data_IF_307670170467
#
_entry.id   IF_307670170467
#
_cell.length_a   1.000
_cell.length_b   1.000
_cell.length_c   1.000
_cell.angle_alpha   90.00
_cell.angle_beta   90.00
_cell.angle_gamma   90.00
#
_symmetry.space_group_name_H-M   'P 1'
#
loop_
_entity.id
_entity.type
_entity.pdbx_description
1 polymer ?
#
# COMPACT_ATOMS: atom_id res chain seq x y z
N UNK A 1 -45.19 81.01 14.84
CA UNK A 1 -44.03 80.54 15.05
C UNK A 1 -44.24 79.13 15.93
N UNK A 2 -43.62 78.31 15.22
CA UNK A 2 -43.45 76.78 15.49
C UNK A 2 -42.62 76.50 17.18
N UNK A 3 -43.49 75.39 17.68
CA UNK A 3 -42.81 74.93 18.72
C UNK A 3 -41.87 74.35 18.26
N UNK A 4 -40.59 74.09 18.98
CA UNK A 4 -39.95 72.76 18.52
C UNK A 4 -39.93 72.00 19.66
N UNK A 5 -40.07 70.79 19.52
CA UNK A 5 -40.12 69.58 20.36
C UNK A 5 -38.62 69.10 20.51
N UNK A 6 -38.86 68.61 21.82
CA UNK A 6 -37.25 67.78 22.29
C UNK A 6 -36.28 66.74 21.38
N UNK A 7 -35.48 66.37 21.53
CA UNK A 7 -34.93 64.93 21.29
C UNK A 7 -33.51 64.68 22.01
N UNK A 8 -33.92 64.02 22.81
CA UNK A 8 -32.69 63.11 23.99
C UNK A 8 -32.46 61.87 22.82
N UNK A 9 -31.55 61.66 22.60
CA UNK A 9 -30.51 61.01 21.77
C UNK A 9 -29.40 59.86 22.79
N UNK A 10 -30.29 58.92 22.98
CA UNK A 10 -29.88 57.83 23.64
C UNK A 10 -29.43 56.83 22.97
N UNK A 11 -27.56 56.64 22.93
CA UNK A 11 -26.92 56.07 21.85
C UNK A 11 -26.27 54.46 21.93
N UNK A 12 -27.00 53.86 21.98
CA UNK A 12 -27.25 52.32 21.84
C UNK A 12 -25.94 52.01 20.93
N UNK A 13 -25.04 51.50 21.37
CA UNK A 13 -23.28 51.04 21.12
C UNK A 13 -24.13 49.28 21.33
N UNK A 14 -24.78 48.58 20.32
CA UNK A 14 -25.04 47.56 20.39
C UNK A 14 -23.36 46.92 19.36
N UNK A 15 -22.27 46.29 19.70
CA UNK A 15 -21.47 46.05 19.01
C UNK A 15 -21.75 45.03 18.74
N UNK A 16 -22.23 44.17 17.22
CA UNK A 16 -21.97 42.59 17.43
C UNK A 16 -20.49 42.16 17.19
N UNK A 17 -20.99 41.06 18.23
CA UNK A 17 -19.77 40.32 18.48
C UNK A 17 -19.53 39.93 17.44
N UNK A 18 -18.25 39.76 16.45
CA UNK A 18 -17.83 39.08 15.36
C UNK A 18 -17.52 37.53 16.21
N UNK A 19 -18.57 36.80 15.31
CA UNK A 19 -18.69 35.20 15.87
C UNK A 19 -17.54 34.69 14.72
N UNK A 20 -16.45 34.96 14.89
CA UNK A 20 -15.27 33.91 13.80
C UNK A 20 -15.47 32.50 14.11
N UNK A 21 -16.38 32.05 14.23
CA UNK A 21 -16.74 30.64 14.17
C UNK A 21 -15.86 30.07 12.92
N UNK A 22 -14.17 29.52 12.81
CA UNK A 22 -13.39 29.17 12.37
C UNK A 22 -14.12 27.32 12.40
N UNK A 23 -15.26 27.09 11.84
CA UNK A 23 -15.45 25.52 11.43
C UNK A 23 -14.78 25.22 10.77
N UNK A 24 -14.06 24.13 11.63
CA UNK A 24 -13.50 22.97 11.02
C UNK A 24 -14.13 22.66 10.30
N UNK A 25 -13.43 22.36 9.34
CA UNK A 25 -14.40 21.64 8.00
C UNK A 25 -14.45 20.03 8.26
N UNK A 26 -15.55 19.50 9.11
CA UNK A 26 -15.19 18.18 9.36
C UNK A 26 -15.17 17.44 8.25
N UNK A 27 -14.58 16.44 7.72
CA UNK A 27 -13.94 15.91 6.76
C UNK A 27 -14.78 14.84 7.11
N UNK A 28 -15.68 14.49 5.70
CA UNK A 28 -16.80 13.01 5.73
C UNK A 28 -15.76 11.86 5.81
N UNK A 29 -16.27 10.49 6.36
CA UNK A 29 -15.32 9.25 6.41
C UNK A 29 -14.70 8.93 5.27
N UNK A 30 -15.07 9.03 4.24
CA UNK A 30 -14.25 9.15 2.66
C UNK A 30 -13.42 9.76 2.84
N UNK A 31 -13.23 11.06 3.18
CA UNK A 31 -12.39 12.34 2.50
C UNK A 31 -10.91 11.94 3.54
N UNK A 32 -11.60 11.71 4.80
CA UNK A 32 -10.61 11.39 6.19
C UNK A 32 -9.72 10.22 5.27
N UNK A 33 -10.24 9.20 5.10
CA UNK A 33 -9.95 7.74 4.61
C UNK A 33 -8.89 7.69 3.39
N UNK A 34 -9.43 9.05 2.27
CA UNK A 34 -8.63 9.06 1.23
C UNK A 34 -7.17 9.67 1.60
N UNK A 35 -7.25 10.65 2.41
CA UNK A 35 -6.16 12.04 3.20
C UNK A 35 -5.13 10.53 3.96
N UNK A 36 -5.72 9.95 4.66
CA UNK A 36 -4.77 8.82 5.30
C UNK A 36 -4.02 7.76 4.26
N UNK A 37 -5.06 7.02 3.53
CA UNK A 37 -4.47 6.72 2.16
C UNK A 37 -3.37 7.11 1.70
N UNK A 38 -3.40 8.18 0.93
CA UNK A 38 -2.23 8.85 0.37
C UNK A 38 -0.90 9.25 1.63
N UNK A 39 -1.08 9.94 2.79
CA UNK A 39 0.06 9.92 3.25
C UNK A 39 0.55 8.74 4.02
N UNK A 40 0.22 7.70 3.99
CA UNK A 40 0.89 6.13 4.16
C UNK A 40 1.12 5.55 3.44
N UNK A 41 0.51 5.82 1.80
CA UNK A 41 1.00 5.31 0.66
C UNK A 41 2.80 4.85 0.10
N UNK A 42 3.55 6.01 0.12
CA UNK A 42 5.13 6.05 0.43
C UNK A 42 5.23 4.40 1.09
N UNK A 43 5.21 4.64 2.63
CA UNK A 43 6.02 3.90 3.35
C UNK A 43 5.14 2.56 3.07
N UNK A 44 3.88 2.46 2.59
CA UNK A 44 3.28 0.82 2.52
C UNK A 44 3.93 0.24 1.28
N UNK A 45 4.39 0.89 0.18
CA UNK A 45 4.74 0.86 -1.22
C UNK A 45 6.22 0.59 -0.69
N UNK A 46 7.36 1.34 -0.12
CA UNK A 46 8.47 0.57 0.91
C UNK A 46 8.54 -0.08 1.01
N UNK A 47 7.73 -0.77 1.69
CA UNK A 47 7.68 -2.20 2.43
C UNK A 47 7.35 -3.26 2.11
N UNK A 48 6.30 -2.80 1.02
CA UNK A 48 5.74 -4.29 0.28
C UNK A 48 6.50 -4.16 -1.45
N UNK A 49 6.72 -3.58 -1.85
CA UNK A 49 7.42 -3.55 -3.36
C UNK A 49 9.27 -4.14 -2.75
N UNK A 50 9.40 -4.32 -3.77
CA UNK A 50 10.91 -4.63 -3.99
C UNK A 50 11.19 -5.02 -5.55
N UNK A 51 12.22 -4.81 -5.93
CA UNK A 51 12.74 -4.57 -7.42
C UNK A 51 12.82 -6.13 -7.64
N UNK A 52 11.91 -6.71 -8.68
CA UNK A 52 11.89 -8.53 -8.31
C UNK A 52 13.31 -8.91 -9.23
N UNK A 53 13.63 -8.20 -10.27
CA UNK A 53 15.59 -8.24 -11.12
C UNK A 53 16.60 -8.21 -10.00
N UNK A 54 16.43 -8.09 -8.68
CA UNK A 54 17.43 -8.08 -7.60
C UNK A 54 17.22 -9.59 -7.04
N UNK A 55 16.46 -10.18 -7.10
CA UNK A 55 16.35 -11.57 -6.43
C UNK A 55 17.38 -12.53 -7.07
N UNK A 56 18.19 -13.56 -5.98
CA UNK A 56 18.83 -14.06 -6.69
C UNK A 56 17.69 -15.60 -7.71
N UNK A 57 18.61 -16.24 -8.66
CA UNK A 57 17.84 -17.40 -9.48
C UNK A 57 17.63 -18.27 -8.55
N UNK A 58 16.34 -18.80 -8.62
CA UNK A 58 16.00 -20.01 -7.96
C UNK A 58 16.80 -21.13 -7.70
N UNK A 59 16.62 -22.07 -6.93
CA UNK A 59 17.39 -23.30 -6.88
C UNK A 59 17.40 -23.96 -8.46
N UNK A 60 18.04 -24.78 -8.68
CA UNK A 60 18.05 -25.45 -10.02
C UNK A 60 17.17 -26.54 -9.87
N UNK A 61 16.39 -26.70 -10.49
CA UNK A 61 15.47 -27.76 -10.86
C UNK A 61 16.60 -28.89 -10.45
N UNK A 62 15.47 -30.44 -10.03
CA UNK A 62 16.07 -31.95 -9.67
C UNK A 62 16.90 -32.12 -11.13
N UNK A 63 15.99 -32.51 -12.16
CA UNK A 63 16.92 -32.75 -13.09
C UNK A 63 17.65 -32.58 -13.99
N UNK A 64 17.82 -31.08 -13.88
CA UNK A 64 19.36 -29.94 -13.87
C UNK A 64 20.56 -31.02 -12.99
N UNK A 65 20.28 -30.82 -11.85
CA UNK A 65 21.40 -31.92 -10.79
C UNK A 65 21.25 -33.18 -11.28
N UNK A 66 20.59 -33.82 -11.33
CA UNK A 66 20.77 -35.13 -11.71
C UNK A 66 21.51 -35.52 -13.26
N UNK A 67 21.31 -34.74 -14.07
CA UNK A 67 22.08 -34.22 -15.31
C UNK A 67 23.61 -34.23 -15.08
N UNK A 68 23.79 -33.79 -13.86
CA UNK A 68 25.19 -33.13 -13.42
C UNK A 68 25.75 -34.58 -12.80
N UNK A 69 25.47 -35.34 -12.52
CA UNK A 69 25.75 -37.00 -11.60
C UNK A 69 24.94 -36.45 -9.98
N UNK A 70 24.30 -35.82 -9.68
CA UNK A 70 24.58 -35.55 -8.32
C UNK A 70 23.14 -36.53 -7.70
N UNK A 71 23.16 -37.01 -6.85
CA UNK A 71 21.95 -38.19 -6.34
C UNK A 71 20.89 -37.36 -5.94
N UNK A 72 19.96 -36.84 -6.46
CA UNK A 72 18.96 -36.11 -5.64
C UNK A 72 17.57 -37.00 -5.78
N UNK A 73 17.65 -38.71 -6.06
CA UNK A 73 16.38 -39.34 -5.31
C UNK A 73 16.92 -39.78 -4.07
N UNK A 74 18.06 -39.74 -3.84
CA UNK A 74 18.59 -40.25 -2.36
C UNK A 74 18.20 -39.01 -1.25
N UNK A 75 18.65 -37.65 -1.69
CA UNK A 75 18.37 -36.80 -0.86
C UNK A 75 18.19 -35.74 -1.94
N UNK A 76 17.62 -34.81 -2.44
CA UNK A 76 17.86 -33.44 -3.10
C UNK A 76 18.42 -32.56 -2.27
N UNK A 77 18.43 -32.10 -0.82
CA UNK A 77 19.09 -31.00 0.07
C UNK A 77 20.50 -31.64 -0.35
N UNK A 78 20.91 -32.76 -0.01
CA UNK A 78 22.62 -33.04 -0.11
C UNK A 78 22.61 -32.72 -1.14
N UNK A 79 22.50 -33.37 -2.32
CA UNK A 79 22.63 -33.40 -4.01
C UNK A 79 22.64 -31.07 -3.74
N UNK A 80 21.75 -30.74 -3.66
CA UNK A 80 22.19 -29.13 -3.67
C UNK A 80 22.80 -28.58 -2.82
N UNK A 81 23.49 -29.34 -1.51
CA UNK A 81 24.39 -28.41 -0.54
C UNK A 81 25.85 -28.84 -1.66
N UNK A 82 26.04 -29.96 -2.28
CA UNK A 82 27.02 -30.17 -2.78
C UNK A 82 27.01 -29.71 -4.25
N UNK A 83 26.08 -29.36 -4.92
CA UNK A 83 26.16 -28.76 -6.24
C UNK A 83 26.86 -27.38 -5.95
N UNK A 84 26.36 -26.63 -4.35
CA UNK A 84 26.70 -25.28 -3.97
C UNK A 84 28.03 -24.94 -3.46
N UNK A 85 29.12 -26.33 -3.90
CA UNK A 85 30.72 -26.02 -3.74
C UNK A 85 31.12 -25.69 -5.11
N UNK A 86 30.59 -26.46 -5.99
CA UNK A 86 30.89 -26.73 -7.47
C UNK A 86 31.61 -25.20 -7.86
N UNK A 87 32.57 -25.27 -8.87
CA UNK A 87 32.52 -23.95 -9.90
C UNK A 87 31.65 -23.40 -10.58
N UNK A 88 30.66 -24.41 -11.07
CA UNK A 88 29.80 -23.98 -11.56
C UNK A 88 28.97 -22.89 -10.78
N UNK A 89 28.39 -23.49 -9.89
CA UNK A 89 27.96 -23.04 -8.73
C UNK A 89 28.89 -21.49 -8.36
N UNK A 90 29.60 -21.38 -8.55
CA UNK A 90 30.36 -20.20 -8.15
C UNK A 90 30.78 -19.13 -9.04
N UNK A 91 30.37 -19.72 -10.22
CA UNK A 91 30.35 -18.79 -11.29
C UNK A 91 29.43 -18.30 -11.87
N UNK A 92 27.96 -18.94 -11.85
CA UNK A 92 26.44 -18.57 -11.60
C UNK A 92 26.17 -17.21 -10.37
N UNK A 93 27.12 -17.25 -9.73
CA UNK A 93 26.53 -16.86 -8.31
C UNK A 93 27.34 -15.38 -8.87
N UNK A 94 28.58 -15.68 -9.24
CA UNK A 94 29.57 -14.22 -9.84
C UNK A 94 28.54 -13.69 -11.19
N UNK A 95 28.15 -14.20 -11.81
CA UNK A 95 27.38 -13.73 -12.86
C UNK A 95 26.07 -13.25 -12.68
N UNK A 96 25.50 -13.94 -11.57
CA UNK A 96 24.20 -13.03 -10.84
C UNK A 96 24.41 -11.45 -10.86
N UNK A 97 25.63 -11.97 -9.34
CA UNK A 97 26.28 -10.84 -8.58
C UNK A 97 26.69 -9.09 -9.85
N UNK A 98 27.41 -9.74 -10.61
CA UNK A 98 27.61 -8.77 -12.01
C UNK A 98 26.10 -8.42 -12.88
N UNK A 99 25.31 -8.97 -12.97
CA UNK A 99 23.96 -8.45 -13.36
C UNK A 99 23.05 -7.43 -12.08
N UNK A 100 23.14 -8.11 -11.11
CA UNK A 100 22.16 -7.36 -10.27
C UNK A 100 23.44 -6.28 -9.43
N UNK A 101 24.28 -5.80 -9.88
CA UNK A 101 25.28 -4.61 -9.81
C UNK A 101 25.15 -3.52 -11.25
N UNK A 102 24.96 -4.51 -12.11
CA UNK A 102 24.15 -3.52 -13.38
C UNK A 102 22.77 -3.31 -13.31
N UNK A 103 22.00 -3.60 -12.78
CA UNK A 103 20.51 -3.44 -12.33
C UNK A 103 20.03 -2.40 -10.93
N UNK A 104 21.10 -2.57 -10.36
CA UNK A 104 21.02 -1.24 -9.10
C UNK A 104 21.38 0.05 -9.57
N UNK A 105 22.22 -0.15 -10.84
CA UNK A 105 22.43 1.25 -11.81
C UNK A 105 22.03 1.42 -12.91
N UNK A 106 21.09 0.80 -13.24
CA UNK A 106 19.87 0.58 -14.26
C UNK A 106 18.65 1.57 -13.69
N UNK A 107 18.46 2.94 -14.52
CA UNK A 107 17.37 3.89 -14.23
C UNK A 107 16.10 3.79 -14.79
N UNK A 108 16.24 2.32 -15.59
CA UNK A 108 14.38 2.54 -16.10
C UNK A 108 13.59 2.70 -15.18
N UNK A 109 12.46 3.20 -15.56
CA UNK A 109 11.66 3.34 -14.93
C UNK A 109 10.67 1.90 -14.83
N UNK A 110 10.13 1.65 -13.15
CA UNK A 110 9.01 0.41 -13.59
C UNK A 110 7.93 0.85 -12.77
N UNK A 111 7.19 -0.18 -13.62
CA UNK A 111 5.49 0.84 -13.81
C UNK A 111 5.08 -0.19 -12.73
N UNK A 112 3.92 0.03 -11.78
CA UNK A 112 3.13 -0.86 -11.23
C UNK A 112 1.69 -0.29 -11.39
N UNK A 113 0.73 -1.09 -12.04
CA UNK A 113 -0.56 -0.68 -12.34
C UNK A 113 -1.35 -0.97 -11.06
N UNK A 114 -1.74 0.17 -10.87
CA UNK A 114 -2.83 0.42 -9.73
C UNK A 114 -4.25 -0.18 -9.90
N UNK A 115 -4.97 -0.52 -8.54
CA UNK A 115 -6.70 -0.39 -8.66
C UNK A 115 -7.06 0.46 -8.68
N UNK A 116 -8.29 0.84 -9.88
CA UNK A 116 -8.98 2.50 -9.99
C UNK A 116 -9.67 2.53 -9.00
N UNK A 117 -10.29 1.61 -8.38
CA UNK A 117 -11.18 2.18 -7.03
C UNK A 117 -10.67 0.96 -5.71
N UNK A 118 -11.17 2.10 -4.58
CA UNK A 118 -10.42 0.77 -3.47
C UNK A 118 -12.23 0.96 -2.57
N UNK A 119 -12.89 -0.21 -2.63
CA UNK A 119 -14.35 -0.57 -2.26
C UNK A 119 -14.89 -1.36 -1.46
N UNK A 120 -14.19 -2.21 -0.74
CA UNK A 120 -14.42 -2.84 0.06
C UNK A 120 -13.78 -3.34 1.17
N UNK A 121 -13.90 -3.60 2.31
CA UNK A 121 -13.53 -4.22 4.16
C UNK A 121 -13.17 -5.86 3.91
N UNK A 122 -12.55 -6.46 4.40
CA UNK A 122 -12.61 -7.42 4.93
C UNK A 122 -13.25 -7.33 6.13
N UNK A 123 -14.05 -8.23 7.02
CA UNK A 123 -14.73 -8.38 8.34
C UNK A 123 -13.90 -8.88 9.15
N UNK A 124 -12.73 -9.93 8.80
CA UNK A 124 -11.61 -10.38 9.40
C UNK A 124 -10.22 -8.97 10.12
N UNK A 125 -10.81 -7.96 9.25
CA UNK A 125 -9.89 -6.69 9.69
C UNK A 125 -10.30 -6.21 10.92
N UNK A 126 -11.67 -6.28 10.99
CA UNK A 126 -12.48 -5.69 12.43
C UNK A 126 -11.96 -6.86 13.51
N UNK A 127 -11.79 -7.99 13.70
CA UNK A 127 -11.12 -9.14 14.61
C UNK A 127 -9.56 -8.51 14.46
N UNK A 128 -8.79 -8.17 13.33
CA UNK A 128 -7.32 -8.63 13.68
C UNK A 128 -6.79 -6.57 14.03
N UNK A 129 -7.77 -5.97 13.79
CA UNK A 129 -7.57 -4.26 14.51
C UNK A 129 -7.84 -4.76 15.80
N UNK A 130 -8.86 -5.02 16.63
CA UNK A 130 -8.89 -5.15 17.91
C UNK A 130 -7.87 -5.98 18.53
N UNK A 131 -7.56 -7.00 18.37
CA UNK A 131 -6.40 -8.19 18.64
C UNK A 131 -5.20 -7.31 18.75
N UNK A 132 -4.79 -6.60 17.49
CA UNK A 132 -3.47 -6.41 17.53
C UNK A 132 -3.44 -5.02 18.46
N UNK A 133 -4.55 -4.05 18.60
CA UNK A 133 -4.67 -3.14 19.32
C UNK A 133 -5.02 -3.46 20.94
N UNK A 134 -5.30 -4.65 20.92
CA UNK A 134 -6.31 -5.17 22.43
C UNK A 134 -5.90 -4.00 23.61
N UNK A 135 -4.52 -3.26 24.39
CA UNK A 135 -4.60 -2.78 25.05
C UNK A 135 -5.33 -1.44 25.00
N UNK A 136 -5.78 -0.61 24.09
CA UNK A 136 -6.21 0.19 23.58
C UNK A 136 -7.54 0.27 24.43
N UNK A 137 -8.16 -0.96 24.41
CA UNK A 137 -9.49 -1.12 24.60
C UNK A 137 -10.28 -0.12 23.42
N UNK A 138 -10.35 -0.61 22.30
CA UNK A 138 -10.57 0.00 20.54
C UNK A 138 -11.66 -0.23 20.91
N UNK A 139 -13.06 0.95 20.40
CA UNK A 139 -14.16 0.43 19.68
C UNK A 139 -14.17 0.80 18.47
N UNK A 140 -14.91 0.14 17.46
CA UNK A 140 -15.40 0.08 16.37
C UNK A 140 -16.73 0.26 15.82
N UNK A 141 -16.59 1.46 15.10
CA UNK A 141 -18.26 1.47 14.31
C UNK A 141 -18.72 0.85 13.61
N UNK A 142 -18.94 -0.17 13.65
CA UNK A 142 -19.66 -1.09 12.60
C UNK A 142 -20.96 -0.87 11.79
N UNK A 143 -21.42 -0.08 11.88
CA UNK A 143 -22.93 0.94 11.49
C UNK A 143 -22.75 1.08 10.41
N UNK A 144 -21.55 1.12 9.45
CA UNK A 144 -21.51 1.39 8.00
C UNK A 144 -20.41 0.79 6.98
N UNK A 145 -20.00 -0.26 7.45
CA UNK A 145 -19.39 -0.70 6.80
C UNK A 145 -19.39 -1.63 5.87
N UNK A 146 -20.77 -1.78 5.00
CA UNK A 146 -21.85 -2.06 4.11
C UNK A 146 -22.33 -1.14 3.34
N UNK A 147 -22.14 -0.02 4.10
CA UNK A 147 -23.18 0.90 3.20
C UNK A 147 -22.37 2.25 2.62
N UNK A 148 -21.03 2.23 2.82
CA UNK A 148 -19.96 3.61 2.26
C UNK A 148 -20.05 3.12 1.08
N UNK A 149 -19.93 3.66 0.23
CA UNK A 149 -19.52 3.49 -1.72
C UNK A 149 -18.05 4.14 -1.13
N UNK A 150 -17.00 3.29 -1.70
CA UNK A 150 -15.14 3.60 -1.78
C UNK A 150 -15.44 4.23 -2.46
N UNK A 151 -13.92 4.40 -2.80
CA UNK A 151 -13.20 6.22 -3.95
C UNK A 151 -12.45 5.74 -4.81
N UNK A 152 -11.96 6.32 -5.38
CA UNK A 152 -11.25 6.06 -7.34
C UNK A 152 -9.38 6.54 -6.54
N UNK A 153 -9.03 5.92 -6.90
CA UNK A 153 -7.31 6.11 -6.56
C UNK A 153 -7.22 7.13 -8.05
N UNK A 154 -6.69 8.71 -7.37
CA UNK A 154 -5.81 9.57 -7.80
C UNK A 154 -4.57 9.27 -7.95
N UNK A 155 -4.43 8.78 -9.30
CA UNK A 155 -2.89 8.56 -9.42
C UNK A 155 -1.70 9.61 -9.05
N UNK A 156 -2.21 11.00 -9.78
CA UNK A 156 -1.19 12.41 -9.46
C UNK A 156 -1.05 12.30 -7.92
N UNK A 157 -1.89 11.93 -6.98
CA UNK A 157 -1.54 11.82 -5.61
C UNK A 157 -0.54 10.97 -4.74
N UNK A 158 -0.39 10.11 -5.69
CA UNK A 158 0.55 8.67 -5.04
C UNK A 158 1.94 9.53 -5.32
N UNK A 159 2.20 9.62 -4.43
CA UNK A 159 4.17 9.48 -4.37
C UNK A 159 4.45 8.33 -3.21
N UNK A 160 5.74 8.46 -3.69
CA UNK A 160 6.83 7.45 -3.66
C UNK A 160 8.29 7.64 -3.08
N UNK A 161 9.26 7.22 -2.28
CA UNK A 161 10.12 7.35 -1.97
C UNK A 161 11.14 6.67 -3.34
N UNK A 162 11.10 5.57 -3.97
CA UNK A 162 11.57 4.74 -4.93
C UNK A 162 11.22 5.89 -6.50
N UNK A 163 12.32 7.09 -6.74
CA UNK A 163 12.63 7.44 -8.11
C UNK A 163 12.43 6.70 -9.12
N UNK A 164 12.49 5.40 -9.13
CA UNK A 164 12.31 4.44 -10.45
C UNK A 164 11.07 3.95 -10.58
N UNK A 165 9.94 4.15 -9.48
CA UNK A 165 8.53 3.42 -9.32
C UNK A 165 7.99 4.84 -9.89
N UNK A 166 6.71 4.40 -11.19
CA UNK A 166 5.77 4.59 -11.80
C UNK A 166 4.25 4.26 -11.81
N UNK A 167 3.35 4.38 -11.72
CA UNK A 167 1.69 4.62 -11.40
C UNK A 167 1.14 4.25 -13.03
N UNK A 168 0.78 3.30 -12.75
CA UNK A 168 -0.56 3.65 -14.01
C UNK A 168 -1.48 2.70 -13.87
N UNK A 169 -3.20 3.66 -14.39
CA UNK A 169 -3.92 2.78 -14.07
C UNK A 169 -4.45 1.44 -14.47
N UNK A 170 -5.19 0.76 -13.61
CA UNK A 170 -5.45 -0.79 -14.11
C UNK A 170 -6.33 -0.68 -15.55
N UNK A 171 -7.55 0.00 -15.45
CA UNK A 171 -8.09 0.35 -16.20
C UNK A 171 -7.36 0.33 -18.07
N UNK A 172 -6.22 1.02 -17.70
CA UNK A 172 -5.30 1.08 -18.93
C UNK A 172 -5.16 0.05 -19.75
N UNK A 173 -4.85 -1.43 -19.14
CA UNK A 173 -4.59 -2.56 -19.40
C UNK A 173 -5.28 -3.88 -19.76
N UNK A 174 -5.21 -4.84 -21.03
CA UNK A 174 -6.10 -5.50 -20.58
C UNK A 174 -6.67 -6.51 -19.57
N UNK A 175 -7.87 -6.95 -19.94
CA UNK A 175 -8.02 -7.78 -18.79
C UNK A 175 -7.47 -9.11 -18.67
N UNK A 176 -7.55 -9.97 -17.73
CA UNK A 176 -7.15 -11.52 -17.22
C UNK A 176 -5.89 -11.91 -17.39
N UNK A 177 -5.43 -12.46 -18.45
CA UNK A 177 -4.35 -13.02 -18.59
C UNK A 177 -3.22 -12.13 -19.91
N UNK A 178 -4.45 -11.37 -20.35
CA UNK A 178 -3.42 -10.67 -21.56
C UNK A 178 -2.88 -9.68 -21.15
N UNK A 179 -3.06 -8.90 -19.69
CA UNK A 179 -2.62 -8.29 -18.80
C UNK A 179 -0.98 -8.29 -18.73
N UNK A 180 -0.58 -9.65 -18.37
CA UNK A 180 0.91 -10.59 -18.32
C UNK A 180 1.14 -10.58 -19.71
N UNK A 181 1.04 -10.83 -20.64
CA UNK A 181 0.82 -11.41 -21.62
C UNK A 181 1.68 -10.48 -22.93
N UNK A 182 1.00 -9.74 -22.50
CA UNK A 182 1.26 -8.43 -23.62
C UNK A 182 2.70 -7.73 -23.46
N UNK A 183 2.98 -7.75 -24.79
CA UNK A 183 4.40 -6.93 -25.11
C UNK A 183 4.29 -5.30 -24.44
N UNK A 184 4.81 -4.69 -23.71
CA UNK A 184 4.82 -3.08 -23.46
C UNK A 184 6.19 -2.58 -23.50
N UNK A 185 5.86 -1.29 -23.97
CA UNK A 185 7.15 -0.58 -24.07
C UNK A 185 7.59 0.17 -23.32
N UNK A 186 7.26 -0.39 -22.00
CA UNK A 186 7.65 -0.16 -20.39
C UNK A 186 7.87 -1.40 -19.90
N UNK A 187 8.49 -1.09 -18.63
CA UNK A 187 8.69 -2.31 -17.67
C UNK A 187 7.46 -2.13 -16.98
N UNK A 188 6.56 -3.29 -17.02
CA UNK A 188 5.44 -3.32 -16.30
C UNK A 188 5.83 -4.77 -14.65
N UNK A 189 5.76 -4.66 -13.77
CA UNK A 189 6.35 -5.46 -13.06
C UNK A 189 5.58 -6.15 -11.80
N UNK A 190 4.47 -5.36 -11.57
CA UNK A 190 3.34 -5.39 -10.73
C UNK A 190 1.67 -4.96 -10.88
N UNK A 191 0.91 -5.75 -10.29
CA UNK A 191 -0.25 -5.25 -10.37
C UNK A 191 -0.55 -4.86 -8.58
N UNK A 192 -1.03 -3.63 -8.29
CA UNK A 192 -1.23 -3.82 -6.74
C UNK A 192 -2.84 -3.05 -6.45
N UNK A 193 -3.59 -3.49 -5.58
CA UNK A 193 -4.67 -3.55 -4.95
C UNK A 193 -5.09 -3.39 -3.86
N UNK A 194 -5.50 -2.20 -3.12
CA UNK A 194 -6.08 -1.85 -1.85
C UNK A 194 -7.06 -2.37 -1.45
N UNK A 195 -7.46 -2.57 -0.25
CA UNK A 195 -8.96 -2.48 0.65
C UNK A 195 -9.13 -0.94 1.68
N UNK A 196 -10.82 -1.02 1.72
CA UNK A 196 -10.73 -0.17 2.74
C UNK A 196 -10.00 0.48 3.51
N UNK A 197 -9.87 1.48 4.32
CA UNK A 197 -9.21 1.32 5.71
C UNK A 197 -10.54 1.29 6.90
N UNK A 198 -10.05 0.08 7.72
CA UNK A 198 -11.14 0.12 8.85
C UNK A 198 -10.36 1.14 10.01
N UNK A 199 -10.87 2.11 10.39
CA UNK A 199 -10.70 2.86 11.67
C UNK A 199 -11.61 2.02 13.22
N UNK A 200 -10.81 2.74 14.18
CA UNK A 200 -11.38 2.72 15.19
C UNK A 200 -12.25 4.18 15.53
N UNK A 201 -12.97 4.50 16.29
CA UNK A 201 -14.20 5.37 16.37
C UNK A 201 -13.19 6.35 16.74
N UNK A 202 -12.18 6.71 17.53
CA UNK A 202 -11.60 7.63 17.94
C UNK A 202 -10.35 8.34 16.53
N UNK A 203 -10.40 7.71 15.03
CA UNK A 203 -9.73 7.45 13.98
C UNK A 203 -8.24 7.84 14.36
N UNK A 204 -7.63 6.57 15.49
CA UNK A 204 -6.49 7.21 15.71
C UNK A 204 -5.83 5.50 15.55
N UNK A 205 -6.35 4.38 15.27
CA UNK A 205 -5.63 3.06 14.53
C UNK A 205 -6.59 3.08 13.38
N UNK A 206 -5.82 2.08 12.53
CA UNK A 206 -6.80 1.60 11.86
C UNK A 206 -6.27 0.27 10.64
N UNK A 207 -6.44 -0.51 10.02
CA UNK A 207 -6.32 -1.67 9.34
C UNK A 207 -6.91 -1.41 8.19
N UNK A 208 -5.88 -2.14 7.02
CA UNK A 208 -6.35 -2.63 5.29
C UNK A 208 -5.48 -3.56 4.92
N UNK A 209 -5.76 -4.06 3.84
CA UNK A 209 -5.25 -4.82 3.20
C UNK A 209 -5.00 -4.22 2.01
N UNK A 210 -3.57 -5.20 1.29
CA UNK A 210 -3.01 -4.61 0.18
C UNK A 210 -2.70 -6.00 -1.11
N UNK A 211 -2.73 -6.15 -1.59
CA UNK A 211 -2.81 -7.17 -2.60
C UNK A 211 -1.57 -7.06 -3.62
N UNK A 212 -0.34 -7.45 -3.91
CA UNK A 212 0.49 -7.04 -5.04
C UNK A 212 0.50 -8.80 -5.39
N UNK A 213 0.19 -8.25 -7.37
CA UNK A 213 0.78 -9.52 -7.82
C UNK A 213 1.82 -9.11 -9.11
N UNK A 214 2.12 -10.27 -9.19
CA UNK A 214 3.48 -10.19 -10.43
C UNK A 214 3.05 -11.75 -11.38
N UNK A 215 2.93 -11.13 -12.44
CA UNK A 215 2.14 -12.49 -13.40
C UNK A 215 1.54 -13.34 -12.68
N UNK A 216 0.98 -14.43 -13.23
CA UNK A 216 -0.24 -15.10 -13.15
C UNK A 216 -0.86 -15.95 -12.01
N UNK A 217 0.77 -16.47 -11.47
CA UNK A 217 0.87 -17.74 -10.26
C UNK A 217 1.81 -16.77 -9.43
N UNK A 218 1.89 -16.05 -8.89
CA UNK A 218 2.64 -14.84 -7.93
C UNK A 218 1.77 -13.97 -7.32
N UNK A 219 1.26 -13.92 -6.77
CA UNK A 219 0.43 -12.92 -5.68
C UNK A 219 0.70 -13.28 -4.24
N UNK A 220 0.73 -11.88 -3.48
CA UNK A 220 1.22 -11.72 -2.55
C UNK A 220 -0.03 -10.92 -1.64
N UNK A 221 -0.04 -11.57 -0.48
CA UNK A 221 -1.28 -10.18 0.16
C UNK A 221 -0.80 -10.02 2.01
N UNK A 222 -1.16 -8.40 2.13
CA UNK A 222 -0.73 -7.97 3.86
C UNK A 222 -1.65 -7.62 3.77
N UNK A 223 -2.01 -7.78 5.63
CA UNK A 223 -2.55 -6.72 6.25
C UNK A 223 -1.67 -6.20 6.75
N UNK A 224 -2.37 -4.41 6.73
CA UNK A 224 -0.55 -3.13 7.56
C UNK A 224 -1.98 -3.00 8.05
N UNK A 225 -1.44 -2.48 9.63
CA UNK A 225 -1.96 -1.64 11.15
C UNK A 225 -1.32 -0.56 10.50
N UNK A 226 -2.18 0.62 10.81
CA UNK A 226 -1.29 2.04 11.13
C UNK A 226 -1.75 2.63 12.18
N UNK A 227 -1.31 4.18 12.45
CA UNK A 227 -1.40 4.25 13.64
C UNK A 227 -1.22 5.59 13.77
N UNK A 228 -1.69 6.93 14.21
CA UNK A 228 -1.31 8.25 14.96
C UNK A 228 0.00 7.87 15.97
N UNK A 229 1.42 9.11 15.37
CA UNK A 229 2.16 8.62 16.09
C UNK A 229 2.00 10.15 17.27
N UNK A 230 3.18 10.30 18.03
CA UNK A 230 3.42 11.42 18.42
C UNK A 230 2.61 12.85 18.54
N UNK A 231 3.14 12.81 16.69
CA UNK A 231 2.74 14.62 16.45
C UNK A 231 1.61 14.32 15.63
N UNK A 232 0.94 13.25 15.96
CA UNK A 232 -0.78 12.99 14.85
C UNK A 232 -0.28 12.71 13.88
N UNK A 233 0.41 12.05 13.09
CA UNK A 233 0.87 11.45 11.52
C UNK A 233 0.40 10.07 11.73
N UNK A 234 0.40 9.75 10.60
CA UNK A 234 0.06 8.18 10.19
C UNK A 234 1.27 7.50 9.85
N UNK A 235 1.22 6.54 10.72
CA UNK A 235 2.65 5.69 10.53
C UNK A 235 2.32 3.89 10.60
N UNK A 236 2.75 3.47 9.59
CA UNK A 236 2.75 1.81 9.84
C UNK A 236 3.07 1.20 11.20
N UNK A 237 2.48 0.50 11.60
CA UNK A 237 2.91 -0.06 12.89
C UNK A 237 3.30 -1.76 12.50
N UNK A 238 2.69 -2.59 11.78
CA UNK A 238 3.00 -3.75 11.54
C UNK A 238 2.70 -3.97 10.25
N UNK A 239 3.39 -5.14 9.16
CA UNK A 239 2.36 -5.90 8.66
C UNK A 239 2.88 -6.98 8.91
N UNK A 240 1.24 -7.67 8.52
CA UNK A 240 1.46 -8.91 7.84
C UNK A 240 1.03 -9.99 7.00
N UNK A 241 1.61 -10.96 6.44
CA UNK A 241 1.38 -12.00 5.55
C UNK A 241 0.18 -12.54 5.46
N UNK A 242 -0.99 -12.72 4.43
CA UNK A 242 -2.10 -13.07 4.74
C UNK A 242 -2.12 -14.31 3.97
N UNK A 243 -1.95 -14.29 2.66
CA UNK A 243 -1.68 -15.16 1.41
C UNK A 243 -0.77 -15.14 0.67
N UNK A 244 -0.45 -16.11 0.41
CA UNK A 244 0.46 -16.48 -1.17
C UNK A 244 0.37 -17.76 -1.90
N UNK A 245 -0.23 -17.07 -3.37
CA UNK A 245 -0.95 -17.79 -4.73
C UNK A 245 0.16 -17.77 -5.63
#
# INVERSE_FOLDING_TARGET
>A
MKKSLGLVITLFITAPLLWNCNQEKTLSGIEFEQAVFYEVFPAVIDSIYYDWRLIPPPPPPPDFLEKRGYDVKSDFKKAYDNWEKSDEYKKRKIDWENKRDSIKQDTTSIFLAISDSINQFEREDMYELIKHFKKQNLSIDSKGFDLEKGFKVDLNKLNTNNDKLKFKSQAEFPKGREFWTTNYDFYLDASIGFNRILFDKNKSFGVFNVGLVRGRLNGTGCRIFIKKDVNGKWVIDKIKGTWIS
#
